data_IF_642363350500
#
_entry.id   IF_642363350500
#
_cell.length_a   1.000
_cell.length_b   1.000
_cell.length_c   1.000
_cell.angle_alpha   90.00
_cell.angle_beta   90.00
_cell.angle_gamma   90.00
#
_symmetry.space_group_name_H-M   'P 1'
#
loop_
_entity.id
_entity.type
_entity.pdbx_description
1 polymer ?
#
# COMPACT_ATOMS: atom_id res chain seq x y z
N UNK A 1 -15.84 -0.93 40.78
CA UNK A 1 -17.04 -1.31 42.01
C UNK A 1 -18.42 -1.14 41.06
N UNK A 2 -18.97 -2.32 40.74
CA UNK A 2 -19.80 -2.82 40.17
C UNK A 2 -21.24 -2.16 41.10
N UNK A 3 -22.36 -1.71 40.68
CA UNK A 3 -23.90 -2.09 41.63
C UNK A 3 -24.42 -3.12 40.51
N UNK A 4 -24.78 -4.14 41.58
CA UNK A 4 -25.71 -4.90 41.19
C UNK A 4 -27.33 -4.45 40.97
N UNK A 5 -27.90 -4.98 40.01
CA UNK A 5 -29.10 -4.51 40.04
C UNK A 5 -29.89 -5.91 40.40
N UNK A 6 -30.93 -6.15 41.78
CA UNK A 6 -31.54 -7.15 42.22
C UNK A 6 -32.54 -8.08 41.15
N UNK A 7 -32.72 -9.23 41.16
CA UNK A 7 -34.16 -9.49 40.46
C UNK A 7 -35.13 -9.38 41.45
N UNK A 8 -36.37 -9.30 41.08
CA UNK A 8 -37.57 -10.00 41.64
C UNK A 8 -38.20 -11.51 41.44
N UNK A 9 -38.35 -12.06 42.47
CA UNK A 9 -39.12 -13.64 42.49
C UNK A 9 -40.52 -13.53 41.97
N UNK A 10 -40.55 -15.09 41.61
CA UNK A 10 -42.04 -15.24 41.18
C UNK A 10 -43.27 -14.67 41.47
N UNK A 11 -44.37 -14.48 40.82
CA UNK A 11 -45.70 -14.92 41.21
C UNK A 11 -46.70 -14.96 39.92
N UNK A 12 -46.96 -15.97 39.29
CA UNK A 12 -48.47 -16.34 38.69
C UNK A 12 -49.13 -15.59 38.33
N UNK A 13 -49.34 -15.21 36.46
CA UNK A 13 -50.65 -15.93 35.71
C UNK A 13 -50.75 -16.15 34.59
N UNK A 14 -50.13 -16.79 33.64
CA UNK A 14 -50.97 -17.66 32.17
C UNK A 14 -51.70 -16.79 31.40
N UNK A 15 -50.77 -16.05 30.41
CA UNK A 15 -51.49 -16.01 29.37
C UNK A 15 -51.30 -16.10 27.83
N UNK A 16 -50.72 -17.33 27.30
CA UNK A 16 -50.71 -17.64 25.93
C UNK A 16 -50.32 -17.03 24.86
N UNK A 17 -49.01 -17.22 24.36
CA UNK A 17 -48.33 -17.29 23.13
C UNK A 17 -48.99 -17.03 21.71
N UNK A 18 -49.99 -16.83 21.25
CA UNK A 18 -50.77 -16.61 19.75
C UNK A 18 -49.22 -15.88 18.78
N UNK A 19 -48.77 -17.27 18.28
CA UNK A 19 -48.31 -17.07 16.69
C UNK A 19 -49.09 -16.39 15.76
N UNK A 20 -48.67 -15.31 15.34
CA UNK A 20 -49.39 -14.94 14.19
C UNK A 20 -48.51 -14.56 12.97
N UNK A 21 -48.55 -15.30 12.08
CA UNK A 21 -47.16 -15.09 11.02
C UNK A 21 -47.85 -14.13 9.89
N UNK A 22 -46.80 -13.86 9.16
CA UNK A 22 -46.25 -12.98 8.10
C UNK A 22 -47.76 -12.41 7.46
N UNK A 23 -47.06 -11.08 7.25
CA UNK A 23 -47.73 -10.63 5.61
C UNK A 23 -46.85 -9.32 5.68
N UNK A 24 -45.95 -9.28 4.78
CA UNK A 24 -44.94 -8.20 4.09
C UNK A 24 -45.29 -6.87 4.34
N UNK A 25 -44.10 -6.18 4.68
CA UNK A 25 -43.88 -4.59 4.71
C UNK A 25 -42.83 -4.03 4.58
N UNK A 26 -42.61 -4.03 4.12
CA UNK A 26 -40.70 -3.49 3.15
C UNK A 26 -40.33 -2.14 4.13
N UNK A 27 -39.72 -1.87 4.52
CA UNK A 27 -39.02 -0.77 4.80
C UNK A 27 -39.64 0.58 4.64
N UNK A 28 -40.22 0.80 5.97
CA UNK A 28 -40.61 1.93 6.13
C UNK A 28 -39.31 2.45 7.43
N UNK A 29 -38.82 3.90 6.89
CA UNK A 29 -37.96 4.41 7.80
C UNK A 29 -38.95 5.15 8.67
N UNK A 30 -38.74 5.00 9.95
CA UNK A 30 -39.55 5.54 10.80
C UNK A 30 -39.32 7.21 11.35
N UNK A 31 -40.01 7.94 9.62
CA UNK A 31 -40.48 9.39 10.14
C UNK A 31 -41.58 9.37 11.31
N UNK A 32 -41.20 9.90 12.04
CA UNK A 32 -42.21 10.21 13.05
C UNK A 32 -42.88 11.63 12.06
N UNK A 33 -44.06 10.99 11.41
CA UNK A 33 -44.45 12.25 11.11
C UNK A 33 -45.93 12.78 12.50
N UNK A 34 -45.41 14.00 12.98
CA UNK A 34 -45.90 14.66 13.78
C UNK A 34 -47.63 14.93 13.29
N UNK A 35 -48.55 14.33 13.40
CA UNK A 35 -49.59 15.16 13.07
C UNK A 35 -49.67 16.50 13.79
N UNK A 36 -49.47 16.80 13.07
CA UNK A 36 -49.70 18.73 13.73
C UNK A 36 -51.57 19.03 13.52
N UNK A 37 -51.50 18.96 14.91
CA UNK A 37 -52.68 19.99 15.35
C UNK A 37 -53.23 21.05 14.91
N UNK A 38 -54.36 21.51 14.13
CA UNK A 38 -54.56 22.65 13.02
C UNK A 38 -54.65 24.25 14.41
N UNK A 39 -53.90 25.04 14.69
CA UNK A 39 -54.39 25.95 15.31
C UNK A 39 -52.94 26.25 16.51
N UNK A 40 -51.89 26.33 16.12
CA UNK A 40 -51.15 26.49 16.91
C UNK A 40 -50.24 27.69 15.81
N UNK A 41 -49.18 28.80 16.40
CA UNK A 41 -48.64 29.11 15.44
C UNK A 41 -47.08 29.10 15.78
N UNK A 42 -46.68 28.44 14.62
CA UNK A 42 -45.57 27.79 14.44
C UNK A 42 -44.01 29.04 15.11
N UNK A 43 -44.30 29.11 16.73
CA UNK A 43 -43.40 30.23 16.88
C UNK A 43 -41.73 29.65 17.23
N UNK A 44 -41.89 28.42 17.07
CA UNK A 44 -40.77 27.42 17.40
C UNK A 44 -40.37 26.90 15.91
N UNK A 45 -38.91 27.36 15.58
CA UNK A 45 -38.54 26.28 14.06
C UNK A 45 -37.94 24.49 14.79
N UNK A 46 -38.27 24.02 13.47
CA UNK A 46 -37.92 22.38 14.23
C UNK A 46 -36.52 22.03 14.85
N UNK A 47 -36.98 20.90 15.51
CA UNK A 47 -35.91 20.86 16.79
C UNK A 47 -34.01 20.82 16.13
N UNK A 48 -33.25 21.67 16.47
CA UNK A 48 -31.96 21.96 15.88
C UNK A 48 -31.82 23.13 15.40
N UNK A 49 -33.17 23.93 14.81
CA UNK A 49 -32.89 25.18 14.46
C UNK A 49 -32.94 26.20 15.09
N UNK A 50 -32.11 27.32 14.73
CA UNK A 50 -32.22 28.54 16.04
C UNK A 50 -33.04 29.46 14.84
N UNK A 51 -32.91 29.84 13.52
CA UNK A 51 -33.51 30.73 13.07
C UNK A 51 -34.20 30.01 11.46
N UNK A 52 -35.31 30.05 11.54
CA UNK A 52 -36.21 29.73 10.66
C UNK A 52 -37.20 30.47 9.77
N UNK A 53 -37.56 30.02 8.21
CA UNK A 53 -38.29 30.76 7.66
C UNK A 53 -39.46 29.76 7.01
N UNK A 54 -40.72 29.93 6.80
CA UNK A 54 -42.02 29.41 6.25
C UNK A 54 -41.31 28.37 5.01
N UNK A 55 -41.20 29.38 3.99
CA UNK A 55 -40.15 29.15 2.53
C UNK A 55 -38.95 28.14 2.26
N UNK A 56 -38.20 28.42 3.15
CA UNK A 56 -36.34 28.27 3.41
C UNK A 56 -36.12 26.89 3.97
N UNK A 57 -37.37 26.63 5.10
CA UNK A 57 -37.03 26.04 6.17
C UNK A 57 -35.56 26.31 7.44
N UNK A 58 -34.86 25.66 7.44
CA UNK A 58 -34.13 26.09 8.55
C UNK A 58 -33.13 27.28 7.62
N UNK A 59 -32.42 28.52 8.53
CA UNK A 59 -31.34 29.56 8.26
C UNK A 59 -30.27 29.09 8.67
N UNK A 60 -30.21 28.56 10.41
CA UNK A 60 -29.07 28.65 11.19
C UNK A 60 -29.48 27.92 12.41
N UNK A 61 -28.35 27.04 12.31
CA UNK A 61 -28.40 25.45 13.51
C UNK A 61 -27.57 25.41 14.16
N UNK A 62 -28.55 25.07 15.41
CA UNK A 62 -27.42 24.94 16.64
C UNK A 62 -26.10 24.92 16.53
N UNK A 63 -25.00 24.88 16.90
CA UNK A 63 -23.55 24.18 16.79
C UNK A 63 -23.03 22.95 17.06
N UNK A 64 -24.27 22.15 17.51
CA UNK A 64 -23.89 20.49 17.71
C UNK A 64 -24.42 19.75 16.39
N UNK A 65 -25.39 20.78 15.15
CA UNK A 65 -26.15 20.17 13.92
C UNK A 65 -25.15 20.19 12.82
N UNK A 66 -25.83 19.74 11.65
CA UNK A 66 -25.33 20.14 10.70
C UNK A 66 -26.54 20.16 9.61
N UNK A 67 -26.14 21.47 8.75
CA UNK A 67 -26.66 22.27 8.10
C UNK A 67 -26.77 21.47 6.46
N UNK A 68 -28.03 20.64 6.38
CA UNK A 68 -27.92 20.35 5.12
C UNK A 68 -29.01 20.87 4.23
N UNK A 69 -28.79 21.61 2.69
CA UNK A 69 -29.57 22.43 1.63
C UNK A 69 -30.20 21.42 1.02
N UNK A 70 -31.52 21.07 0.99
CA UNK A 70 -32.15 20.20 0.46
C UNK A 70 -32.96 20.50 -0.85
N UNK A 71 -32.71 20.33 -2.05
CA UNK A 71 -33.62 20.85 -3.34
C UNK A 71 -34.39 19.79 -3.96
N UNK A 72 -35.27 20.33 -3.83
CA UNK A 72 -36.78 19.84 -3.86
C UNK A 72 -37.64 21.04 -5.07
N UNK A 73 -37.43 20.24 -6.14
CA UNK A 73 -37.67 20.88 -7.45
C UNK A 73 -36.51 22.53 -7.69
N UNK A 74 -37.39 23.32 -7.91
CA UNK A 74 -36.75 24.87 -7.67
C UNK A 74 -37.06 25.22 -6.25
N UNK A 75 -36.92 24.88 -5.31
CA UNK A 75 -36.43 25.15 -4.07
C UNK A 75 -35.68 24.43 -3.07
N UNK A 76 -35.03 25.17 -2.27
CA UNK A 76 -33.72 24.82 -1.80
C UNK A 76 -34.35 24.88 -0.10
N UNK A 77 -34.16 24.07 0.76
CA UNK A 77 -35.38 23.86 2.35
C UNK A 77 -33.63 23.95 3.01
N UNK A 78 -33.62 24.36 4.09
CA UNK A 78 -32.34 24.34 4.89
C UNK A 78 -33.11 22.99 5.95
N UNK A 79 -31.84 22.59 6.50
CA UNK A 79 -32.34 21.32 7.63
C UNK A 79 -30.96 20.89 8.44
N UNK A 80 -31.52 20.96 9.85
CA UNK A 80 -30.43 20.56 11.16
C UNK A 80 -30.77 19.04 10.97
N UNK A 81 -29.35 18.45 11.33
CA UNK A 81 -28.90 17.19 11.21
C UNK A 81 -28.19 16.95 12.29
N UNK A 82 -28.37 16.06 13.80
CA UNK A 82 -27.54 15.32 14.07
C UNK A 82 -26.15 14.97 13.56
N UNK A 83 -26.29 13.79 12.44
CA UNK A 83 -25.36 13.39 11.43
C UNK A 83 -25.93 13.85 9.98
N UNK A 84 -25.07 13.53 9.18
CA UNK A 84 -25.29 13.30 7.54
C UNK A 84 -25.70 12.39 7.01
N UNK A 85 -26.55 12.37 6.27
CA UNK A 85 -27.34 10.90 5.48
C UNK A 85 -26.26 10.73 4.49
N UNK A 86 -26.72 9.11 4.36
CA UNK A 86 -25.61 8.02 3.39
C UNK A 86 -25.45 9.05 1.94
N UNK A 87 -24.46 8.89 1.29
CA UNK A 87 -23.99 10.04 0.12
C UNK A 87 -23.59 11.54 0.31
N UNK A 88 -23.55 11.84 1.50
CA UNK A 88 -23.11 12.65 2.16
C UNK A 88 -21.80 12.52 3.01
N UNK A 89 -20.94 13.68 3.33
CA UNK A 89 -19.86 13.88 4.16
C UNK A 89 -20.02 15.01 5.08
N UNK A 90 -18.98 14.99 6.61
CA UNK A 90 -19.34 15.93 7.32
C UNK A 90 -18.60 16.94 7.38
N UNK A 91 -18.63 17.98 6.94
CA UNK A 91 -17.99 19.31 7.02
C UNK A 91 -18.03 19.80 8.65
N UNK A 92 -16.89 20.40 9.39
CA UNK A 92 -16.80 20.93 10.43
C UNK A 92 -16.28 22.34 10.21
N UNK A 93 -16.57 23.65 9.71
CA UNK A 93 -16.10 25.04 9.60
C UNK A 93 -16.07 25.61 11.13
N UNK A 94 -15.11 27.09 11.08
CA UNK A 94 -15.25 28.12 11.98
C UNK A 94 -17.17 28.22 12.59
N UNK A 95 -17.59 28.13 11.07
CA UNK A 95 -18.51 29.20 11.24
C UNK A 95 -19.90 28.35 11.37
N UNK A 96 -19.81 27.11 10.43
CA UNK A 96 -21.16 26.23 10.71
C UNK A 96 -20.67 24.97 9.90
N UNK A 97 -20.87 23.72 10.93
CA UNK A 97 -21.82 22.68 10.07
C UNK A 97 -22.08 22.20 9.02
N UNK A 98 -22.04 21.43 7.90
CA UNK A 98 -22.71 21.35 6.67
C UNK A 98 -22.49 20.17 6.21
N UNK A 99 -23.43 19.34 5.68
CA UNK A 99 -23.31 17.91 5.01
C UNK A 99 -23.14 18.38 3.95
N UNK A 100 -22.10 18.17 3.08
CA UNK A 100 -21.01 17.90 1.71
C UNK A 100 -21.77 16.72 0.99
N UNK A 101 -22.47 17.24 -0.26
CA UNK A 101 -22.62 15.60 -1.07
C UNK A 101 -21.24 14.91 -1.67
N UNK A 102 -21.23 13.86 -1.76
CA UNK A 102 -19.95 13.43 -2.16
C UNK A 102 -20.23 13.63 -3.85
N UNK A 103 -19.20 13.51 -4.40
CA UNK A 103 -19.03 13.88 -6.03
C UNK A 103 -19.40 12.93 -7.16
N UNK A 104 -19.05 11.73 -6.67
CA UNK A 104 -19.87 10.51 -7.03
C UNK A 104 -21.22 9.82 -6.36
N UNK A 105 -21.71 8.85 -7.29
CA UNK A 105 -22.91 8.08 -6.60
C UNK A 105 -22.20 6.53 -5.96
N UNK A 106 -22.03 7.45 -4.47
CA UNK A 106 -21.05 6.10 -3.93
C UNK A 106 -21.22 7.24 -2.67
N UNK A 107 -20.77 6.07 -1.25
CA UNK A 107 -20.78 6.66 -0.16
C UNK A 107 -19.09 7.12 0.45
N UNK A 108 -19.08 8.37 0.38
CA UNK A 108 -17.56 9.18 0.67
C UNK A 108 -16.91 9.09 2.19
N UNK A 109 -15.87 9.38 2.54
CA UNK A 109 -14.80 8.95 3.75
C UNK A 109 -15.28 10.48 4.58
N UNK A 110 -14.76 10.81 5.46
CA UNK A 110 -14.68 12.37 5.89
C UNK A 110 -13.91 13.17 5.22
N UNK A 111 -13.14 13.05 4.12
CA UNK A 111 -12.58 14.17 3.46
C UNK A 111 -12.98 13.95 1.96
N UNK A 112 -14.02 13.13 1.35
CA UNK A 112 -15.19 13.50 0.43
C UNK A 112 -14.72 12.86 -0.80
N UNK A 113 -13.24 12.21 -0.47
CA UNK A 113 -12.58 12.34 -1.92
C UNK A 113 -12.32 10.75 -1.97
N UNK A 114 -12.48 10.13 -0.82
CA UNK A 114 -12.35 8.34 -0.95
C UNK A 114 -13.98 7.62 -0.49
N UNK A 115 -13.75 7.36 -1.57
CA UNK A 115 -15.15 6.09 -1.66
C UNK A 115 -15.24 4.52 -0.57
N UNK A 116 -15.70 4.49 -0.15
CA UNK A 116 -16.06 3.82 1.01
C UNK A 116 -16.86 2.34 0.68
N UNK A 117 -17.89 2.51 -0.40
CA UNK A 117 -18.99 1.99 -0.79
C UNK A 117 -19.55 2.56 -2.24
N UNK A 118 -19.40 1.58 -3.48
CA UNK A 118 -19.96 2.35 -4.57
C UNK A 118 -21.53 1.94 -4.53
N UNK A 119 -22.66 2.73 -5.09
CA UNK A 119 -23.47 2.46 -5.52
C UNK A 119 -23.74 1.43 -6.35
N UNK A 120 -24.92 0.15 -6.79
CA UNK A 120 -25.09 -1.12 -7.52
C UNK A 120 -24.81 -0.41 -8.84
N UNK A 121 -24.29 -1.47 -9.24
CA UNK A 121 -23.71 -1.21 -10.50
C UNK A 121 -22.44 -1.07 -10.61
N UNK A 122 -21.48 -0.39 -10.11
CA UNK A 122 -20.21 0.21 -10.17
C UNK A 122 -19.26 -0.89 -9.20
N UNK A 123 -18.13 -0.64 -9.67
CA UNK A 123 -16.62 -1.39 -9.23
C UNK A 123 -16.20 -0.69 -8.63
N UNK A 124 -15.85 -0.47 -6.73
CA UNK A 124 -14.66 0.36 -6.01
C UNK A 124 -13.37 -0.22 -6.80
N UNK A 125 -12.47 0.61 -7.02
CA UNK A 125 -10.80 0.90 -7.22
C UNK A 125 -10.47 2.18 -6.51
N UNK A 126 -9.31 1.43 -5.74
CA UNK A 126 -8.81 2.60 -4.94
C UNK A 126 -9.31 4.31 -4.71
N UNK A 127 -10.45 3.39 -4.14
CA UNK A 127 -11.51 4.90 -3.24
C UNK A 127 -11.79 5.65 -4.30
N UNK A 128 -12.60 5.16 -5.33
CA UNK A 128 -13.22 5.59 -6.04
C UNK A 128 -13.97 4.31 -7.58
N UNK A 129 -15.26 4.87 -7.68
CA UNK A 129 -16.30 4.11 -8.50
C UNK A 129 -15.78 4.24 -9.69
N UNK A 130 -15.80 2.85 -10.44
CA UNK A 130 -15.77 2.73 -12.14
C UNK A 130 -17.41 1.69 -12.25
N UNK A 131 -17.32 2.63 -13.94
CA UNK A 131 -18.46 1.50 -14.18
C UNK A 131 -18.40 0.29 -14.21
N UNK A 132 -17.05 0.30 -15.09
CA UNK A 132 -15.99 -1.12 -15.69
C UNK A 132 -14.22 -0.95 -14.69
N UNK A 133 -14.15 -2.03 -14.34
CA UNK A 133 -12.85 -1.98 -14.14
C UNK A 133 -11.57 -1.91 -15.32
N UNK A 134 -10.42 -0.99 -14.95
CA UNK A 134 -9.64 -1.36 -16.08
C UNK A 134 -8.98 -2.12 -16.85
N UNK A 135 -8.23 -2.32 -17.67
CA UNK A 135 -7.84 -3.46 -18.10
C UNK A 135 -6.82 -4.39 -17.49
N UNK A 136 -6.01 -4.07 -16.50
CA UNK A 136 -5.45 -4.64 -14.88
C UNK A 136 -6.33 -5.23 -14.51
N UNK A 137 -7.29 -5.30 -13.91
CA UNK A 137 -8.43 -5.40 -12.67
C UNK A 137 -9.25 -5.82 -13.58
N UNK A 138 -9.63 -7.09 -13.27
CA UNK A 138 -11.38 -8.05 -13.42
C UNK A 138 -12.48 -7.61 -12.63
N UNK A 139 -13.42 -7.30 -12.49
CA UNK A 139 -14.64 -7.22 -11.79
C UNK A 139 -15.39 -8.59 -10.90
N UNK A 140 -15.21 -8.25 -9.78
CA UNK A 140 -15.87 -8.94 -8.70
C UNK A 140 -16.92 -8.92 -8.47
N UNK A 141 -17.89 -9.39 -8.89
CA UNK A 141 -19.41 -9.23 -8.57
C UNK A 141 -20.17 -9.25 -7.19
N UNK A 142 -19.25 -10.44 -6.34
CA UNK A 142 -19.36 -10.36 -5.10
C UNK A 142 -19.42 -9.42 -4.20
N UNK A 143 -17.68 -8.68 -4.44
CA UNK A 143 -17.60 -7.82 -3.23
C UNK A 143 -17.93 -6.36 -4.40
N UNK A 144 -17.88 -5.98 -5.41
CA UNK A 144 -18.70 -4.72 -5.94
C UNK A 144 -17.15 -4.10 -6.34
N UNK A 145 -16.14 -4.74 -6.05
CA UNK A 145 -14.65 -4.21 -6.15
C UNK A 145 -13.69 -4.76 -7.37
N UNK A 146 -12.83 -3.96 -7.83
CA UNK A 146 -11.78 -4.15 -9.32
C UNK A 146 -10.56 -5.09 -7.88
N UNK A 147 -10.54 -6.02 -8.82
CA UNK A 147 -9.21 -6.98 -8.20
C UNK A 147 -7.87 -6.84 -8.90
N UNK A 148 -6.72 -6.95 -8.41
CA UNK A 148 -5.83 -7.34 -9.93
C UNK A 148 -5.94 -8.35 -11.06
N UNK A 149 -5.81 -8.58 -12.08
CA UNK A 149 -5.67 -9.30 -12.73
C UNK A 149 -4.07 -10.34 -12.62
N UNK A 150 -4.32 -11.53 -11.83
CA UNK A 150 -2.98 -12.49 -12.34
C UNK A 150 -2.94 -13.15 -13.10
N UNK A 151 -2.16 -12.45 -13.45
CA UNK A 151 -2.02 -13.86 -15.19
C UNK A 151 -1.45 -15.17 -14.94
N UNK A 152 -0.53 -14.89 -13.91
CA UNK A 152 0.31 -16.00 -13.42
C UNK A 152 0.69 -15.91 -11.85
N UNK A 153 0.57 -16.89 -10.89
CA UNK A 153 0.75 -16.84 -9.31
C UNK A 153 1.89 -17.59 -8.99
N UNK A 154 2.97 -17.54 -8.83
CA UNK A 154 4.27 -18.32 -8.66
C UNK A 154 4.11 -18.43 -6.96
N UNK A 155 4.55 -19.67 -7.26
CA UNK A 155 4.74 -19.83 -5.35
C UNK A 155 6.29 -19.45 -4.66
N UNK A 156 6.26 -20.09 -3.79
CA UNK A 156 7.83 -20.02 -2.49
C UNK A 156 9.03 -20.01 -3.48
N UNK A 157 10.28 -19.04 -3.17
CA UNK A 157 11.21 -19.60 -3.82
C UNK A 157 11.90 -20.87 -2.86
N UNK A 158 12.34 -22.05 -3.39
CA UNK A 158 13.08 -23.13 -3.35
C UNK A 158 13.94 -22.45 -2.53
N UNK A 159 14.94 -23.46 -1.86
CA UNK A 159 16.11 -23.16 -1.23
C UNK A 159 17.25 -23.26 -2.58
N UNK A 160 18.26 -22.14 -2.44
CA UNK A 160 19.62 -22.18 -2.94
C UNK A 160 20.09 -23.46 -3.32
N UNK A 161 20.26 -23.61 -5.04
CA UNK A 161 21.19 -25.00 -4.78
C UNK A 161 22.99 -24.44 -4.59
N UNK A 162 23.53 -25.80 -3.90
CA UNK A 162 25.06 -26.22 -3.75
C UNK A 162 25.62 -25.00 -5.06
N UNK A 163 26.38 -24.37 -4.53
CA UNK A 163 27.70 -23.11 -5.82
C UNK A 163 28.03 -24.14 -6.80
N UNK A 164 27.79 -23.69 -7.69
CA UNK A 164 27.88 -24.51 -8.94
C UNK A 164 29.22 -24.14 -9.43
N UNK A 165 30.04 -24.78 -9.91
CA UNK A 165 31.76 -24.64 -10.27
C UNK A 165 32.07 -24.50 -11.81
N UNK A 166 31.22 -24.95 -12.69
CA UNK A 166 31.20 -24.48 -14.08
C UNK A 166 32.05 -25.82 -14.38
N UNK A 167 32.33 -26.86 -14.04
CA UNK A 167 32.96 -28.22 -13.98
C UNK A 167 34.27 -27.70 -13.78
N UNK A 168 34.71 -26.84 -13.22
CA UNK A 168 36.00 -27.02 -12.86
C UNK A 168 36.33 -27.52 -10.91
N UNK A 169 37.24 -28.78 -11.01
CA UNK A 169 37.42 -29.33 -9.79
C UNK A 169 38.12 -28.79 -8.86
N UNK A 170 38.89 -27.90 -9.44
CA UNK A 170 39.93 -27.13 -8.37
C UNK A 170 40.11 -25.45 -9.04
N UNK A 171 40.81 -24.94 -7.95
CA UNK A 171 41.11 -23.77 -8.17
C UNK A 171 40.31 -22.45 -8.53
N UNK A 172 38.87 -22.52 -7.97
CA UNK A 172 37.82 -21.58 -8.72
C UNK A 172 37.74 -21.02 -6.89
N UNK A 173 37.27 -19.65 -7.30
CA UNK A 173 36.98 -18.60 -6.17
C UNK A 173 35.57 -18.55 -6.23
N UNK A 174 34.84 -18.11 -7.27
CA UNK A 174 33.71 -17.60 -7.96
C UNK A 174 32.73 -18.81 -7.98
N UNK A 175 31.61 -18.98 -7.96
CA UNK A 175 30.59 -19.72 -8.40
C UNK A 175 29.04 -19.13 -8.60
N UNK A 176 28.54 -20.11 -8.88
CA UNK A 176 26.68 -19.88 -9.12
C UNK A 176 26.04 -20.69 -8.23
N UNK A 177 24.54 -19.70 -8.03
CA UNK A 177 23.83 -20.66 -6.96
C UNK A 177 22.47 -20.24 -7.97
N UNK A 178 21.84 -21.50 -8.36
CA UNK A 178 20.39 -21.34 -8.99
C UNK A 178 19.35 -21.41 -7.77
N UNK A 179 18.12 -20.98 -7.64
CA UNK A 179 16.96 -21.30 -7.20
C UNK A 179 16.11 -20.94 -8.09
N UNK A 180 14.76 -22.15 -7.82
CA UNK A 180 13.87 -21.83 -8.80
C UNK A 180 12.21 -22.01 -8.01
N UNK A 181 11.27 -21.41 -8.31
CA UNK A 181 10.39 -21.49 -7.79
C UNK A 181 8.64 -21.98 -9.06
N UNK A 182 8.25 -22.52 -8.70
CA UNK A 182 7.01 -23.21 -9.12
C UNK A 182 6.08 -22.47 -9.45
N UNK A 183 5.26 -22.88 -10.70
CA UNK A 183 4.29 -21.80 -11.01
C UNK A 183 2.92 -22.57 -10.72
N UNK A 184 1.64 -21.93 -9.58
CA UNK A 184 1.14 -22.07 -9.05
C UNK A 184 -0.26 -22.14 -10.17
N UNK A 185 -0.88 -21.28 -10.85
CA UNK A 185 -1.38 -20.59 -11.49
C UNK A 185 -1.06 -19.66 -12.92
N UNK A 186 -1.47 -20.47 -14.18
CA UNK A 186 -1.62 -19.96 -15.36
C UNK A 186 -2.48 -19.40 -15.71
N UNK A 187 -3.19 -17.93 -16.21
CA UNK A 187 -4.32 -18.05 -16.57
C UNK A 187 -4.41 -17.98 -18.21
N UNK A 188 -5.12 -18.65 -18.98
CA UNK A 188 -4.68 -18.07 -20.81
C UNK A 188 -4.92 -17.15 -21.00
N UNK A 189 -4.12 -15.89 -21.01
CA UNK A 189 -3.88 -14.53 -21.49
C UNK A 189 -2.62 -14.18 -22.20
N UNK A 190 -2.69 -14.43 -23.76
CA UNK A 190 -1.42 -14.53 -24.70
C UNK A 190 -0.75 -13.24 -24.39
N UNK A 191 -0.42 -11.99 -23.23
CA UNK A 191 0.11 -11.09 -23.71
C UNK A 191 0.81 -10.26 -22.86
N UNK A 192 1.06 -11.69 -21.12
CA UNK A 192 1.96 -11.25 -20.20
C UNK A 192 2.67 -11.92 -19.67
N UNK A 193 4.29 -12.68 -20.14
CA UNK A 193 4.87 -13.34 -19.75
C UNK A 193 5.04 -13.43 -17.96
N UNK A 194 4.77 -14.71 -17.51
CA UNK A 194 4.65 -15.02 -15.73
C UNK A 194 6.25 -13.80 -15.05
N UNK A 195 5.78 -13.88 -14.08
CA UNK A 195 6.84 -13.35 -13.13
C UNK A 195 8.42 -14.73 -13.47
N UNK A 196 9.45 -14.13 -13.16
CA UNK A 196 10.21 -14.89 -13.40
C UNK A 196 10.71 -16.28 -12.48
N UNK A 197 10.18 -17.37 -12.87
CA UNK A 197 10.53 -19.12 -12.17
C UNK A 197 11.95 -19.09 -11.36
N UNK A 198 13.17 -18.32 -12.22
CA UNK A 198 14.61 -18.71 -12.01
C UNK A 198 15.87 -17.67 -11.56
N UNK A 199 16.15 -17.75 -10.58
CA UNK A 199 17.35 -16.61 -10.06
C UNK A 199 18.61 -17.46 -10.08
N UNK A 200 19.53 -16.75 -10.17
CA UNK A 200 20.72 -16.72 -10.02
C UNK A 200 21.60 -15.65 -9.57
N UNK A 201 22.47 -16.33 -8.57
CA UNK A 201 23.44 -15.26 -7.78
C UNK A 201 24.72 -15.91 -7.57
N UNK A 202 25.57 -15.16 -7.47
CA UNK A 202 27.10 -15.27 -7.34
C UNK A 202 27.34 -15.98 -6.09
N UNK A 203 28.22 -16.74 -5.82
CA UNK A 203 28.68 -17.45 -4.41
C UNK A 203 30.24 -17.79 -4.09
N UNK A 204 30.63 -17.16 -3.50
CA UNK A 204 32.15 -17.75 -3.18
C UNK A 204 32.51 -18.80 -2.42
N UNK A 205 33.41 -19.15 -2.90
CA UNK A 205 33.68 -20.48 -1.94
C UNK A 205 35.79 -20.94 -2.08
N UNK A 206 35.63 -22.05 -0.90
CA UNK A 206 37.15 -21.64 -0.76
C UNK A 206 37.72 -22.50 -2.00
N UNK A 207 38.89 -21.71 -2.30
CA UNK A 207 39.83 -22.23 -3.54
C UNK A 207 40.68 -23.16 -3.00
N UNK A 208 40.13 -24.64 -4.11
CA UNK A 208 40.89 -25.98 -3.52
C UNK A 208 42.03 -25.91 -4.65
N UNK A 209 43.43 -26.36 -3.85
CA UNK A 209 44.56 -26.23 -3.97
C UNK A 209 44.49 -27.81 -5.67
N UNK A 210 45.16 -27.08 -6.86
CA UNK A 210 45.02 -28.35 -7.45
C UNK A 210 46.56 -28.92 -7.35
N UNK A 211 46.19 -29.97 -7.46
CA UNK A 211 47.51 -30.92 -7.35
C UNK A 211 48.52 -30.81 -8.53
N UNK A 212 49.98 -30.47 -8.64
CA UNK A 212 50.81 -30.28 -9.58
C UNK A 212 51.30 -28.69 -9.99
N UNK A 213 50.75 -27.85 -8.80
CA UNK A 213 51.46 -25.97 -9.55
C UNK A 213 52.68 -25.65 -8.94
N UNK A 214 53.20 -26.45 -7.42
CA UNK A 214 53.71 -25.73 -6.89
C UNK A 214 55.41 -26.00 -7.33
N UNK A 215 56.00 -26.68 -8.47
CA UNK A 215 57.02 -26.90 -8.89
C UNK A 215 57.93 -25.62 -9.73
N UNK A 216 57.03 -25.26 -10.83
CA UNK A 216 57.55 -23.86 -11.46
C UNK A 216 58.01 -22.84 -10.87
N UNK A 217 57.09 -22.13 -10.41
CA UNK A 217 56.90 -20.54 -9.63
C UNK A 217 58.11 -20.38 -8.72
N UNK A 218 59.13 -21.22 -7.67
CA UNK A 218 59.71 -20.76 -7.19
C UNK A 218 61.03 -20.71 -8.30
N UNK A 219 61.13 -21.24 -8.89
CA UNK A 219 62.61 -21.05 -10.00
C UNK A 219 62.29 -19.67 -10.26
N UNK A 220 61.52 -19.35 -11.17
CA UNK A 220 61.05 -18.27 -11.75
C UNK A 220 61.13 -16.86 -10.92
N UNK A 221 60.40 -16.79 -9.50
CA UNK A 221 60.57 -15.97 -8.36
C UNK A 221 62.46 -15.49 -8.30
N UNK A 222 62.62 -16.68 -8.31
CA UNK A 222 64.21 -16.39 -7.82
C UNK A 222 64.72 -15.34 -8.67
N UNK A 223 65.33 -16.40 -10.13
CA UNK A 223 65.76 -15.38 -11.37
C UNK A 223 65.11 -13.92 -11.32
N UNK A 224 63.69 -13.72 -11.43
CA UNK A 224 63.13 -12.16 -11.48
C UNK A 224 63.81 -11.77 -10.25
N UNK A 225 63.96 -12.13 -8.90
CA UNK A 225 64.58 -11.72 -7.69
C UNK A 225 66.43 -11.04 -8.29
N UNK A 226 66.95 -11.86 -8.77
CA UNK A 226 68.23 -11.90 -9.05
C UNK A 226 68.83 -10.86 -10.00
N UNK A 227 67.53 -10.85 -11.21
CA UNK A 227 67.99 -9.93 -11.65
C UNK A 227 67.56 -8.37 -11.64
N UNK A 228 66.79 -8.37 -10.69
CA UNK A 228 66.10 -6.90 -10.49
C UNK A 228 67.98 -6.27 -9.64
N UNK A 229 68.22 -7.05 -8.43
CA UNK A 229 69.45 -6.87 -7.72
C UNK A 229 70.45 -6.35 -8.69
N UNK A 230 70.91 -7.22 -9.50
CA UNK A 230 71.65 -6.64 -10.85
C UNK A 230 71.66 -5.14 -11.23
N UNK A 231 70.49 -5.25 -12.02
CA UNK A 231 70.05 -3.31 -12.21
C UNK A 231 69.94 -2.80 -11.55
N UNK A 232 69.89 -2.74 -10.22
CA UNK A 232 70.14 -1.82 -9.25
C UNK A 232 71.67 -1.64 -8.70
N UNK A 233 72.55 -2.53 -9.08
CA UNK A 233 73.98 -2.39 -8.60
C UNK A 233 74.61 -1.63 -9.88
N UNK A 234 73.74 -2.54 -11.07
CA UNK A 234 74.72 -1.38 -12.27
C UNK A 234 74.30 -0.17 -12.14
N UNK A 235 73.29 0.32 -12.23
CA UNK A 235 72.96 1.48 -12.04
C UNK A 235 73.94 2.28 -10.87
N UNK A 236 73.73 1.95 -9.81
CA UNK A 236 74.73 2.26 -8.69
C UNK A 236 75.63 2.88 -8.91
N UNK A 237 76.79 1.89 -10.05
CA UNK A 237 77.72 2.40 -10.26
C UNK A 237 78.15 3.17 -11.71
N UNK A 238 76.95 3.77 -12.39
CA UNK A 238 77.11 3.97 -13.17
C UNK A 238 76.68 5.50 -12.97
N UNK A 239 75.94 5.79 -11.70
CA UNK A 239 75.76 7.02 -11.25
C UNK A 239 76.91 7.47 -10.30
N UNK A 240 77.52 6.99 -9.66
CA UNK A 240 79.04 7.13 -8.94
C UNK A 240 79.84 7.51 -10.14
N UNK A 241 80.29 6.71 -11.37
CA UNK A 241 80.94 7.00 -12.12
C UNK A 241 80.92 8.35 -12.71
N UNK A 242 79.52 8.71 -13.07
CA UNK A 242 78.90 10.35 -13.42
C UNK A 242 79.11 10.97 -12.54
N UNK A 243 79.04 10.65 -10.99
CA UNK A 243 79.49 11.79 -10.08
C UNK A 243 81.02 12.14 -9.78
N UNK A 244 81.69 11.09 -10.09
CA UNK A 244 83.01 11.25 -10.13
C UNK A 244 83.53 12.15 -11.76
N UNK A 245 82.87 12.13 -12.46
CA UNK A 245 83.52 12.38 -14.15
C UNK A 245 82.37 13.90 -13.77
N UNK A 246 81.90 14.62 -13.04
CA UNK A 246 81.35 15.98 -12.68
C UNK A 246 82.12 16.32 -11.87
N UNK A 247 82.87 15.67 -10.74
CA UNK A 247 83.96 16.41 -9.62
C UNK A 247 85.15 16.86 -9.99
N UNK A 248 85.18 15.83 -11.24
CA UNK A 248 86.73 16.27 -12.49
C UNK A 248 86.71 17.60 -12.88
N UNK A 249 85.52 17.71 -13.59
CA UNK A 249 85.30 18.77 -14.29
C UNK A 249 85.29 20.20 -13.46
N UNK A 250 84.76 20.05 -11.89
CA UNK A 250 84.87 21.09 -11.14
C UNK A 250 85.97 21.56 -10.47
N UNK A 251 87.09 20.67 -10.41
CA UNK A 251 88.22 21.08 -10.31
C UNK A 251 89.74 21.81 -10.91
N UNK A 252 89.19 22.05 -12.49
CA UNK A 252 89.60 22.75 -13.35
C UNK A 252 89.49 23.81 -13.70
N UNK A 253 88.44 24.90 -13.19
CA UNK A 253 87.88 25.93 -13.49
C UNK A 253 88.00 27.07 -12.27
N UNK A 254 88.88 26.83 -11.52
CA UNK A 254 89.80 27.86 -10.60
C UNK A 254 91.34 27.66 -10.48
#
# INVERSE_FOLDING_TARGET
>A
MPVCCKAPQAGLKSQTCQRAGSSQLSDKLFFFFSESIPGTPRTSCYGGCLTCSDSNGCLSCKPRYFFLLDRLGMRQVGMCLLSCPSGYYHIRSRDINKCSKCQLDCDCDFTGNFCTRCRQGLYLLQGKCHSACPEEFFANEQLMECKPQVHCEVGEWGSWSPCFRGGSTCGFKLGEQIRTRDVLLVTPSNSHPCPAVSEKRDCISKKKKCPGRDRKNKTDRKIRSSRQEGSERENGKQMRDWADAVNRNITKSW
#
